data_IF_724001785726
#
_entry.id   IF_724001785726
#
_cell.length_a   1.000
_cell.length_b   1.000
_cell.length_c   1.000
_cell.angle_alpha   90.00
_cell.angle_beta   90.00
_cell.angle_gamma   90.00
#
_symmetry.space_group_name_H-M   'P 1'
#
loop_
_entity.id
_entity.type
_entity.pdbx_description
1 polymer ?
#
# COMPACT_ATOMS: atom_id res chain seq x y z
N UNK A 1 19.35 -9.82 -15.10
CA UNK A 1 20.65 -10.24 -15.08
C UNK A 1 21.06 -11.01 -13.72
N UNK A 2 20.74 -11.90 -13.23
CA UNK A 2 21.23 -12.93 -11.85
C UNK A 2 22.63 -12.83 -11.89
N UNK A 3 23.58 -12.48 -12.77
CA UNK A 3 24.75 -12.96 -12.29
C UNK A 3 25.57 -12.31 -11.25
N UNK A 4 26.17 -13.23 -9.96
CA UNK A 4 27.16 -12.56 -9.09
C UNK A 4 25.88 -12.78 -7.93
N UNK A 5 24.59 -12.74 -7.78
CA UNK A 5 23.36 -12.80 -6.62
C UNK A 5 22.63 -13.67 -7.15
N UNK A 6 22.95 -15.32 -7.83
CA UNK A 6 21.77 -16.06 -8.09
C UNK A 6 22.64 -17.18 -7.76
N UNK A 7 22.30 -18.37 -6.89
CA UNK A 7 22.96 -19.71 -6.91
C UNK A 7 21.99 -20.94 -6.55
N UNK A 8 22.00 -21.71 -7.02
CA UNK A 8 21.56 -23.18 -7.45
C UNK A 8 21.70 -23.90 -5.61
N UNK A 9 20.78 -23.71 -5.23
CA UNK A 9 20.73 -24.23 -3.23
C UNK A 9 20.86 -26.05 -3.73
N UNK A 10 21.68 -26.57 -3.99
CA UNK A 10 21.32 -28.32 -4.21
C UNK A 10 21.08 -28.40 -5.52
N UNK A 11 20.09 -29.42 -5.85
CA UNK A 11 19.24 -29.64 -6.89
C UNK A 11 17.86 -29.13 -7.37
N UNK A 12 17.48 -28.58 -6.33
CA UNK A 12 16.25 -27.89 -6.58
C UNK A 12 15.56 -26.92 -6.40
N UNK A 13 16.76 -26.00 -5.43
CA UNK A 13 16.07 -24.39 -5.28
C UNK A 13 16.85 -23.31 -5.77
N UNK A 14 16.76 -22.49 -6.06
CA UNK A 14 16.97 -21.11 -6.78
C UNK A 14 17.35 -19.92 -5.15
N UNK A 15 17.82 -19.89 -4.79
CA UNK A 15 18.47 -18.74 -3.81
C UNK A 15 18.76 -17.36 -4.66
N UNK A 16 18.23 -16.31 -4.67
CA UNK A 16 18.47 -14.59 -5.20
C UNK A 16 18.75 -14.01 -4.49
N UNK A 17 20.07 -13.37 -4.08
CA UNK A 17 20.13 -12.25 -3.49
C UNK A 17 19.98 -10.43 -3.61
N UNK A 18 19.39 -10.00 -2.75
CA UNK A 18 19.01 -8.48 -3.10
C UNK A 18 18.32 -8.69 -4.37
N UNK A 19 17.24 -9.20 -4.19
CA UNK A 19 15.59 -8.80 -4.90
C UNK A 19 15.52 -7.40 -5.44
N UNK A 20 15.27 -7.05 -6.26
CA UNK A 20 14.71 -6.17 -6.88
C UNK A 20 13.50 -6.27 -7.68
N UNK A 21 12.93 -4.97 -8.50
CA UNK A 21 11.40 -5.36 -8.90
C UNK A 21 11.90 -5.49 -9.95
N UNK A 22 13.10 -5.91 -10.75
CA UNK A 22 13.29 -6.03 -12.04
C UNK A 22 13.41 -8.05 -11.92
N UNK A 23 13.64 -8.79 -10.92
CA UNK A 23 13.76 -9.63 -10.51
C UNK A 23 11.88 -10.47 -10.70
N UNK A 24 11.16 -9.79 -10.90
CA UNK A 24 10.00 -10.30 -11.00
C UNK A 24 9.94 -10.87 -11.94
N UNK A 25 9.49 -12.09 -12.30
CA UNK A 25 9.60 -12.68 -13.72
C UNK A 25 8.84 -14.24 -13.17
N UNK A 26 8.56 -14.63 -14.72
CA UNK A 26 8.45 -16.11 -14.38
C UNK A 26 9.54 -17.13 -14.90
N UNK A 27 10.06 -17.47 -13.61
CA UNK A 27 11.47 -18.80 -13.67
C UNK A 27 10.79 -20.08 -14.10
N UNK A 28 11.91 -20.51 -15.27
CA UNK A 28 11.71 -21.93 -15.17
C UNK A 28 13.06 -23.12 -14.58
N UNK A 29 12.60 -24.02 -14.40
CA UNK A 29 12.98 -24.64 -13.76
C UNK A 29 12.92 -26.58 -14.89
N UNK A 30 14.05 -26.78 -15.24
CA UNK A 30 14.02 -28.12 -16.05
C UNK A 30 15.04 -29.07 -15.77
N UNK A 31 14.42 -30.15 -15.63
CA UNK A 31 14.84 -31.47 -14.83
C UNK A 31 15.31 -32.37 -17.07
N UNK A 32 16.74 -32.63 -16.19
CA UNK A 32 16.71 -33.90 -17.44
C UNK A 32 17.01 -34.86 -17.01
N UNK A 33 16.23 -36.64 -16.77
CA UNK A 33 16.92 -37.40 -16.68
C UNK A 33 17.68 -38.51 -17.25
N UNK A 34 18.54 -38.93 -17.05
CA UNK A 34 19.46 -39.50 -18.31
C UNK A 34 19.38 -40.91 -18.84
N UNK A 35 18.07 -41.76 -18.51
CA UNK A 35 17.44 -42.98 -18.69
C UNK A 35 15.72 -42.41 -19.06
N UNK A 36 15.09 -41.10 -19.16
CA UNK A 36 13.86 -41.24 -20.05
C UNK A 36 14.14 -41.06 -20.96
N UNK A 37 13.09 -40.89 -21.86
CA UNK A 37 12.65 -41.40 -23.62
C UNK A 37 12.08 -39.40 -23.68
N UNK A 38 11.60 -39.20 -22.40
CA UNK A 38 11.60 -37.43 -22.86
C UNK A 38 12.63 -36.44 -22.82
N UNK A 39 12.89 -35.52 -23.28
CA UNK A 39 14.10 -34.67 -23.82
C UNK A 39 14.21 -34.03 -22.04
N UNK A 40 12.99 -33.32 -21.93
CA UNK A 40 13.09 -32.43 -20.67
C UNK A 40 11.58 -32.85 -19.88
N UNK A 41 11.96 -32.38 -18.52
CA UNK A 41 10.27 -32.00 -18.03
C UNK A 41 10.44 -30.88 -17.07
N UNK A 42 9.68 -29.93 -17.40
CA UNK A 42 10.01 -28.31 -16.65
C UNK A 42 8.81 -28.14 -15.77
N UNK A 43 9.00 -27.17 -15.32
CA UNK A 43 7.73 -26.41 -14.26
C UNK A 43 8.12 -24.58 -14.35
N UNK A 44 7.06 -23.98 -14.82
CA UNK A 44 6.88 -22.90 -14.27
C UNK A 44 6.93 -21.79 -13.31
N UNK A 45 7.62 -21.09 -12.36
CA UNK A 45 7.71 -20.60 -11.01
C UNK A 45 7.26 -18.91 -11.68
N UNK A 46 6.16 -18.36 -10.78
CA UNK A 46 5.64 -16.66 -11.24
C UNK A 46 6.60 -16.66 -9.15
N UNK A 47 7.52 -15.63 -9.62
CA UNK A 47 8.33 -14.73 -9.11
C UNK A 47 7.99 -13.69 -9.16
N UNK A 48 7.36 -12.88 -7.14
CA UNK A 48 6.16 -11.41 -7.87
C UNK A 48 7.51 -10.66 -6.50
N UNK A 49 8.24 -9.71 -6.63
CA UNK A 49 8.86 -8.92 -5.94
C UNK A 49 7.85 -7.98 -5.39
N UNK A 50 7.52 -8.03 -3.84
CA UNK A 50 6.70 -6.69 -3.73
C UNK A 50 7.39 -5.80 -2.79
N UNK A 51 6.86 -4.59 -2.89
CA UNK A 51 7.65 -3.51 -2.36
C UNK A 51 6.66 -2.92 -1.77
N UNK A 52 7.57 -2.69 -0.50
CA UNK A 52 6.77 -1.95 0.85
C UNK A 52 6.50 -0.54 0.34
N UNK A 53 5.11 0.57 0.95
CA UNK A 53 5.25 1.72 0.26
C UNK A 53 6.31 2.63 0.99
N UNK A 54 6.71 3.58 -0.18
CA UNK A 54 7.48 5.22 0.44
C UNK A 54 5.97 5.85 1.21
N UNK A 55 6.74 6.63 1.89
CA UNK A 55 5.95 7.65 2.54
C UNK A 55 5.01 8.50 2.06
N UNK A 56 3.67 8.19 2.04
CA UNK A 56 2.74 9.15 1.07
C UNK A 56 2.72 10.36 1.27
N UNK A 57 2.55 11.10 0.23
CA UNK A 57 1.84 12.61 0.20
C UNK A 57 0.24 12.88 0.40
N UNK A 58 0.56 13.44 1.80
CA UNK A 58 -0.72 13.86 2.00
C UNK A 58 -0.98 14.89 2.09
N UNK A 59 -2.38 15.55 1.53
CA UNK A 59 -2.47 16.98 1.42
C UNK A 59 -3.68 17.51 1.98
N UNK A 60 -3.48 18.09 3.19
CA UNK A 60 -4.89 18.63 4.14
C UNK A 60 -4.69 19.62 4.19
N UNK A 61 -6.05 20.46 3.80
CA UNK A 61 -6.37 21.99 3.95
C UNK A 61 -5.57 22.20 5.55
N UNK A 62 -5.29 23.75 5.62
CA UNK A 62 -4.94 24.21 6.50
C UNK A 62 -6.32 25.03 7.83
N UNK A 63 -7.12 25.34 6.80
CA UNK A 63 -8.30 25.57 7.54
C UNK A 63 -9.31 25.74 6.55
N UNK A 64 -10.71 25.52 6.91
CA UNK A 64 -11.46 24.97 6.40
C UNK A 64 -13.45 25.62 7.08
N UNK A 65 -13.96 26.67 6.13
CA UNK A 65 -15.08 26.99 7.21
C UNK A 65 -16.37 26.29 7.25
N UNK A 66 -16.92 26.31 8.60
CA UNK A 66 -17.87 25.07 8.86
C UNK A 66 -18.99 25.41 7.90
N UNK A 67 -19.13 23.89 7.72
CA UNK A 67 -20.70 23.99 6.62
C UNK A 67 -20.01 24.10 4.97
N UNK A 68 -18.52 24.13 4.41
CA UNK A 68 -17.97 23.82 3.64
C UNK A 68 -17.35 22.85 3.22
N UNK A 69 -17.39 22.39 1.75
CA UNK A 69 -17.01 20.71 1.67
C UNK A 69 -15.38 20.79 1.63
N UNK A 70 -15.15 19.58 1.96
CA UNK A 70 -13.25 19.31 1.98
C UNK A 70 -12.69 18.37 1.36
N UNK A 71 -11.76 18.21 1.02
CA UNK A 71 -10.93 16.82 0.33
C UNK A 71 -9.64 17.09 1.04
N UNK A 72 -9.33 15.50 1.39
CA UNK A 72 -8.24 15.49 1.95
C UNK A 72 -7.25 14.25 1.00
N UNK A 73 -6.34 14.10 0.41
CA UNK A 73 -5.69 13.25 -0.12
C UNK A 73 -4.62 12.67 0.25
N UNK A 74 -4.21 11.48 0.29
CA UNK A 74 -3.42 10.56 0.58
C UNK A 74 -2.52 9.44 -0.42
N UNK A 75 -1.28 9.74 -1.53
CA UNK A 75 -1.15 8.98 -2.36
C UNK A 75 0.31 8.63 -2.54
N UNK A 76 0.82 7.88 -2.58
CA UNK A 76 2.24 6.84 -2.97
C UNK A 76 2.17 6.28 -4.19
N UNK A 77 3.39 6.09 -5.10
CA UNK A 77 3.69 5.63 -6.07
C UNK A 77 4.32 4.15 -6.47
N UNK A 78 4.93 4.10 -5.34
CA UNK A 78 6.21 3.08 -5.66
C UNK A 78 5.89 1.50 -4.74
N UNK A 79 4.46 1.29 -3.76
CA UNK A 79 3.99 0.11 -3.24
C UNK A 79 3.59 -0.49 -4.25
N UNK A 80 3.81 -1.97 -4.28
CA UNK A 80 3.60 -3.20 -5.02
C UNK A 80 3.40 -3.87 -4.21
N UNK A 81 2.44 -4.99 -4.13
CA UNK A 81 1.14 -4.49 -4.50
C UNK A 81 0.95 -3.32 -4.04
N UNK A 82 -0.39 -2.75 -5.04
CA UNK A 82 -0.45 -1.61 -4.67
C UNK A 82 -1.36 -1.34 -3.87
N UNK A 83 -0.97 -0.44 -2.43
CA UNK A 83 -1.68 -0.54 -1.26
C UNK A 83 -2.73 0.22 -1.81
N UNK A 84 -3.33 0.14 0.19
CA UNK A 84 -4.33 0.72 0.86
C UNK A 84 -3.92 1.52 1.42
N UNK A 85 -5.09 2.48 1.77
CA UNK A 85 -4.86 3.50 2.57
C UNK A 85 -5.38 3.27 4.24
N UNK A 86 -4.98 4.46 5.12
CA UNK A 86 -5.73 4.24 6.28
C UNK A 86 -6.26 5.88 6.98
N UNK A 87 -6.56 6.58 7.01
CA UNK A 87 -6.93 7.36 7.39
C UNK A 87 -6.73 7.99 9.39
N UNK A 88 -6.35 8.77 9.93
CA UNK A 88 -5.99 8.72 11.26
C UNK A 88 -6.47 10.54 11.71
N UNK A 89 -7.17 11.04 12.77
CA UNK A 89 -7.51 12.44 13.22
C UNK A 89 -7.00 11.70 14.58
N UNK A 90 -6.11 12.68 15.39
CA UNK A 90 -5.33 12.23 16.78
C UNK A 90 -5.04 10.85 17.09
N UNK A 91 -4.63 10.24 16.48
CA UNK A 91 -4.22 9.15 16.41
C UNK A 91 -5.51 7.87 16.71
N UNK A 92 -6.60 8.55 15.84
CA UNK A 92 -7.86 7.36 15.77
C UNK A 92 -7.97 7.55 14.14
N UNK A 93 -8.12 6.17 14.02
CA UNK A 93 -8.24 5.53 12.66
C UNK A 93 -9.98 5.82 12.54
N UNK A 94 -10.06 6.59 11.52
CA UNK A 94 -11.49 6.67 10.51
C UNK A 94 -11.88 6.20 9.84
N UNK A 95 -13.42 5.92 10.08
CA UNK A 95 -13.67 4.54 9.31
C UNK A 95 -14.06 5.14 8.41
N UNK A 96 -14.69 3.96 7.14
CA UNK A 96 -14.92 4.33 5.36
C UNK A 96 -15.78 5.38 5.30
N UNK A 97 -17.08 5.13 6.38
CA UNK A 97 -18.16 5.83 6.43
C UNK A 97 -18.01 6.62 7.99
N UNK A 98 -18.29 7.34 8.16
CA UNK A 98 -18.16 8.60 9.42
C UNK A 98 -19.93 8.00 10.38
N UNK A 99 -20.78 7.28 9.35
CA UNK A 99 -22.06 6.84 10.01
C UNK A 99 -21.63 5.57 10.90
N UNK A 100 -20.78 4.43 10.03
CA UNK A 100 -20.23 3.33 10.70
C UNK A 100 -19.92 3.56 11.98
N UNK A 101 -19.28 4.19 12.97
CA UNK A 101 -18.92 4.50 13.84
C UNK A 101 -19.95 5.74 14.99
N UNK A 102 -20.16 5.45 15.80
CA UNK A 102 -20.77 6.35 16.86
C UNK A 102 -20.25 7.79 17.14
N UNK A 103 -18.69 7.53 17.29
CA UNK A 103 -17.63 8.45 17.55
C UNK A 103 -17.92 9.38 16.89
N UNK A 104 -17.99 9.34 15.04
CA UNK A 104 -18.06 10.04 13.88
C UNK A 104 -19.22 10.25 13.39
N UNK A 105 -20.63 10.38 13.93
CA UNK A 105 -22.00 10.48 13.67
C UNK A 105 -21.87 12.01 13.89
N UNK A 106 -21.48 12.62 14.24
CA UNK A 106 -21.67 14.40 13.80
C UNK A 106 -20.50 14.93 12.63
N UNK A 107 -19.85 14.00 11.87
CA UNK A 107 -18.89 14.35 10.89
C UNK A 107 -19.92 13.72 9.54
N UNK A 108 -19.45 14.19 8.83
CA UNK A 108 -20.23 14.17 6.96
C UNK A 108 -19.27 13.53 6.52
N UNK A 109 -18.39 12.92 6.55
CA UNK A 109 -17.14 12.13 5.48
C UNK A 109 -17.53 11.22 4.73
N UNK A 110 -16.91 10.72 3.91
CA UNK A 110 -16.28 8.98 3.36
C UNK A 110 -15.22 9.23 2.70
N UNK A 111 -14.48 7.94 3.19
CA UNK A 111 -12.93 7.29 2.79
C UNK A 111 -13.40 6.39 2.08
N UNK A 112 -12.17 6.53 0.97
CA UNK A 112 -11.99 5.59 -0.10
C UNK A 112 -10.72 4.90 -0.10
N UNK A 113 -10.63 3.85 0.73
CA UNK A 113 -9.20 3.57 1.07
C UNK A 113 -8.48 2.85 -0.27
N UNK A 114 -8.69 2.47 -1.60
CA UNK A 114 -8.42 2.28 -2.34
C UNK A 114 -7.61 2.99 -3.17
N UNK A 115 -8.29 4.41 -3.13
CA UNK A 115 -7.71 6.30 -3.54
C UNK A 115 -6.94 6.55 -2.62
N UNK A 116 -7.27 6.51 -1.39
CA UNK A 116 -6.39 7.62 -0.24
C UNK A 116 -7.37 8.78 0.06
N UNK A 117 -8.91 8.76 -0.68
CA UNK A 117 -9.69 10.19 -0.64
C UNK A 117 -10.48 10.11 0.24
N UNK A 118 -10.36 11.16 1.59
CA UNK A 118 -11.11 11.42 2.31
C UNK A 118 -12.38 12.81 1.88
N UNK A 119 -12.92 12.57 1.84
CA UNK A 119 -14.38 13.48 0.87
C UNK A 119 -15.08 14.17 2.64
N UNK A 120 -15.29 15.58 3.10
CA UNK A 120 -16.06 15.78 4.29
C UNK A 120 -17.23 16.37 2.84
N UNK A 121 -18.75 16.15 3.12
CA UNK A 121 -19.46 16.88 2.51
C UNK A 121 -19.68 18.56 3.08
N UNK A 122 -19.69 18.70 4.04
CA UNK A 122 -19.97 19.45 5.03
C UNK A 122 -18.74 19.26 6.42
N UNK A 123 -18.00 20.23 6.40
CA UNK A 123 -17.17 20.43 7.91
C UNK A 123 -17.72 21.10 8.83
N UNK A 124 -17.63 20.17 10.35
CA UNK A 124 -18.20 20.75 11.49
C UNK A 124 -16.90 20.92 12.45
N UNK A 125 -17.30 21.60 13.41
CA UNK A 125 -16.14 21.95 14.54
C UNK A 125 -15.39 20.92 14.85
N UNK A 126 -15.89 19.78 15.35
CA UNK A 126 -15.51 18.57 15.44
C UNK A 126 -14.46 18.19 14.59
N UNK A 127 -14.47 17.99 13.35
CA UNK A 127 -13.56 18.14 12.22
C UNK A 127 -12.12 18.92 12.59
N UNK A 128 -11.97 19.36 13.17
CA UNK A 128 -10.61 20.13 13.84
C UNK A 128 -9.76 19.06 14.08
N UNK A 129 -8.72 19.31 13.75
CA UNK A 129 -7.61 18.20 14.67
C UNK A 129 -6.46 18.19 13.94
N UNK A 130 -5.36 16.93 13.74
CA UNK A 130 -4.03 16.49 13.32
C UNK A 130 -4.44 15.32 12.48
N UNK A 131 -3.89 15.42 11.66
CA UNK A 131 -4.22 14.37 10.64
C UNK A 131 -3.01 13.90 9.63
N UNK A 132 -3.23 12.37 9.63
CA UNK A 132 -2.07 11.17 8.93
C UNK A 132 -2.80 10.52 8.27
N UNK A 133 -2.38 9.63 6.97
CA UNK A 133 -2.51 8.92 6.81
C UNK A 133 -1.21 7.55 6.43
N UNK A 134 -1.78 6.69 6.58
CA UNK A 134 -0.58 5.41 6.34
C UNK A 134 -1.12 4.71 4.93
N UNK A 135 -0.31 4.35 4.19
CA UNK A 135 -0.03 3.32 3.01
C UNK A 135 0.50 2.04 3.19
N UNK A 136 -0.36 1.00 2.85
CA UNK A 136 -0.27 -0.38 3.40
C UNK A 136 -0.38 -1.33 2.40
N UNK A 137 0.74 -2.21 2.29
CA UNK A 137 0.19 -3.80 1.31
C UNK A 137 1.45 -5.05 2.19
N UNK A 138 1.62 -5.88 1.64
CA UNK A 138 1.94 -6.61 2.05
C UNK A 138 3.59 -7.10 2.68
N UNK A 139 4.55 -5.92 1.98
CA UNK A 139 5.42 -5.83 2.05
C UNK A 139 5.45 -4.98 3.73
N UNK A 140 4.68 -3.85 3.21
CA UNK A 140 4.79 -3.36 4.79
C UNK A 140 4.04 -2.42 4.59
N UNK A 141 4.03 -0.88 5.64
CA UNK A 141 3.95 0.49 5.37
C UNK A 141 4.60 1.55 5.51
N UNK A 142 4.17 2.14 5.11
CA UNK A 142 4.66 4.18 5.56
C UNK A 142 3.44 5.08 5.68
N UNK A 143 3.97 5.89 6.37
CA UNK A 143 3.03 7.18 7.04
C UNK A 143 3.36 8.58 6.45
N UNK A 144 2.54 9.33 6.04
CA UNK A 144 2.84 10.80 5.77
C UNK A 144 3.04 11.67 7.10
N UNK A 145 3.65 12.47 7.57
CA UNK A 145 3.72 13.90 8.18
C UNK A 145 2.64 14.45 8.89
N UNK A 146 1.98 14.27 10.31
CA UNK A 146 1.13 14.83 10.81
C UNK A 146 0.98 16.40 10.29
N UNK A 147 -0.57 16.74 9.82
CA UNK A 147 -0.75 18.24 9.25
C UNK A 147 -2.28 18.50 9.71
N UNK A 148 -2.39 19.71 10.59
CA UNK A 148 -3.10 20.33 11.18
C UNK A 148 -4.39 20.65 10.00
N UNK A 149 -5.67 20.20 10.26
CA UNK A 149 -6.30 21.21 9.96
C UNK A 149 -8.10 21.79 10.99
N UNK A 150 -7.85 23.62 11.22
CA UNK A 150 -8.81 24.11 11.66
C UNK A 150 -10.07 24.45 11.11
N UNK A 151 -11.22 24.76 11.86
CA UNK A 151 -12.60 24.34 11.57
C UNK A 151 -12.45 26.14 11.99
#
# INVERSE_FOLDING_TARGET
DLAGRAELLGKTSLKIWNVTRTDSALYRCEVVARHDRKEIDEIVIELTVQVKPVPPVCRVPRAVPVGKAATLTCQEGEGYPRPHYSWYRNDVPLPTDSRANPRFRNSSFLFNPDTGTLVFSAIHKEDSGQYYCIASNDAGSARCEEQDMEV
#
